data_IF_116403339682
#
_entry.id   IF_116403339682
#
_cell.length_a   1.000
_cell.length_b   1.000
_cell.length_c   1.000
_cell.angle_alpha   90.00
_cell.angle_beta   90.00
_cell.angle_gamma   90.00
#
_symmetry.space_group_name_H-M   'P 1'
#
loop_
_entity.id
_entity.type
_entity.pdbx_description
1 polymer ?
#
# COMPACT_ATOMS: atom_id res chain seq x y z
N UNK A 1 -26.63 15.76 3.41
CA UNK A 1 -25.96 16.18 4.49
C UNK A 1 -26.58 16.46 5.66
N UNK A 2 -28.08 16.85 6.05
CA UNK A 2 -28.52 17.24 7.08
C UNK A 2 -29.65 16.21 7.18
N UNK A 3 -29.45 15.18 7.12
CA UNK A 3 -30.87 13.99 7.89
C UNK A 3 -29.73 13.19 8.96
N UNK A 4 -28.42 12.83 8.98
CA UNK A 4 -28.55 12.46 9.68
C UNK A 4 -27.32 12.82 11.00
N UNK A 5 -26.77 13.66 10.49
CA UNK A 5 -25.95 14.52 11.91
C UNK A 5 -26.73 15.58 12.48
N UNK A 6 -26.35 15.76 13.90
CA UNK A 6 -27.21 16.40 14.64
C UNK A 6 -26.47 18.14 14.84
N UNK A 7 -27.51 18.77 14.92
CA UNK A 7 -27.46 20.27 14.57
C UNK A 7 -26.23 20.98 14.97
N UNK A 8 -25.88 20.56 16.45
CA UNK A 8 -24.38 20.89 16.80
C UNK A 8 -23.19 20.85 15.79
N UNK A 9 -23.53 19.82 15.65
CA UNK A 9 -21.87 18.74 14.75
C UNK A 9 -22.01 19.70 13.42
N UNK A 10 -23.56 19.47 12.75
CA UNK A 10 -23.41 20.52 11.92
C UNK A 10 -22.69 22.28 11.94
N UNK A 11 -22.57 22.17 12.78
CA UNK A 11 -22.04 24.05 13.09
C UNK A 11 -20.48 23.63 13.87
N UNK A 12 -20.34 22.68 14.09
CA UNK A 12 -18.92 22.66 14.23
C UNK A 12 -17.87 22.35 12.55
N UNK A 13 -19.23 21.03 11.94
CA UNK A 13 -18.50 20.94 10.84
C UNK A 13 -18.33 22.24 9.86
N UNK A 14 -18.93 22.65 9.83
CA UNK A 14 -19.28 24.33 9.25
C UNK A 14 -18.21 25.28 9.49
N UNK A 15 -17.62 25.52 11.13
CA UNK A 15 -16.23 25.78 11.13
C UNK A 15 -15.63 25.58 10.78
N UNK A 16 -15.65 24.51 10.80
CA UNK A 16 -14.11 23.23 10.81
C UNK A 16 -13.87 23.61 8.93
N UNK A 17 -14.66 23.50 8.12
CA UNK A 17 -14.41 23.72 6.77
C UNK A 17 -13.71 24.81 6.62
N UNK A 18 -14.76 25.80 7.66
CA UNK A 18 -14.81 27.70 6.54
C UNK A 18 -12.93 27.83 6.50
N UNK A 19 -12.71 28.07 5.57
CA UNK A 19 -10.82 28.62 5.39
C UNK A 19 -10.97 29.72 5.85
N UNK A 20 -12.08 31.08 6.37
CA UNK A 20 -11.82 32.09 6.78
C UNK A 20 -11.37 32.26 8.56
N UNK A 21 -11.63 30.47 9.28
CA UNK A 21 -11.36 30.51 10.44
C UNK A 21 -9.75 30.76 10.90
N UNK A 22 -9.60 31.42 11.57
CA UNK A 22 -7.93 31.07 12.77
C UNK A 22 -8.05 30.05 12.76
N UNK A 23 -6.54 29.29 12.62
CA UNK A 23 -5.84 28.07 11.76
C UNK A 23 -6.09 27.31 13.39
N UNK A 24 -6.17 28.17 15.02
CA UNK A 24 -5.95 27.56 16.33
C UNK A 24 -7.24 27.63 16.62
N UNK A 25 -8.47 27.88 16.22
CA UNK A 25 -9.56 27.58 16.29
C UNK A 25 -10.17 26.16 15.78
N UNK A 26 -9.19 25.33 14.49
CA UNK A 26 -9.52 24.49 13.80
C UNK A 26 -8.66 23.14 14.62
N UNK A 27 -7.18 23.89 15.23
CA UNK A 27 -6.66 22.57 16.16
C UNK A 27 -7.79 22.50 17.49
N UNK A 28 -7.93 23.52 18.17
CA UNK A 28 -8.72 23.72 19.11
C UNK A 28 -10.47 22.44 18.87
N UNK A 29 -10.85 23.04 17.77
CA UNK A 29 -12.06 21.54 17.03
C UNK A 29 -11.36 20.40 16.78
N UNK A 30 -10.13 20.36 16.71
CA UNK A 30 -9.84 18.74 16.14
C UNK A 30 -9.26 18.12 17.96
N UNK A 31 -8.80 18.81 18.69
CA UNK A 31 -8.51 18.13 20.07
C UNK A 31 -9.52 17.70 20.80
N UNK A 32 -10.79 18.37 20.56
CA UNK A 32 -11.65 18.01 20.74
C UNK A 32 -12.43 16.62 20.06
N UNK A 33 -12.49 16.48 19.21
CA UNK A 33 -12.48 15.74 18.06
C UNK A 33 -11.93 14.10 18.38
N UNK A 34 -10.40 14.02 18.72
CA UNK A 34 -9.54 13.32 18.92
C UNK A 34 -9.92 12.75 20.60
N UNK A 35 -10.31 13.77 21.46
CA UNK A 35 -11.38 13.14 22.97
C UNK A 35 -12.37 12.42 23.00
N UNK A 36 -13.04 12.65 22.12
CA UNK A 36 -14.76 12.04 22.03
C UNK A 36 -14.77 11.74 20.53
N UNK A 37 -13.67 11.04 20.01
CA UNK A 37 -13.54 10.24 18.80
C UNK A 37 -15.01 9.61 18.62
N UNK A 38 -15.42 8.63 19.46
CA UNK A 38 -16.25 7.55 19.81
C UNK A 38 -17.71 7.91 18.87
N UNK A 39 -17.96 9.31 19.49
CA UNK A 39 -19.14 10.52 19.53
C UNK A 39 -19.27 10.05 17.34
N UNK A 40 -18.10 11.27 16.97
CA UNK A 40 -17.61 11.53 16.01
C UNK A 40 -17.77 9.90 14.70
N UNK A 41 -17.27 8.58 15.77
CA UNK A 41 -17.34 7.46 14.31
C UNK A 41 -18.45 7.03 13.65
N UNK A 42 -19.63 7.32 14.12
CA UNK A 42 -20.50 6.84 13.43
C UNK A 42 -20.63 7.75 11.26
N UNK A 43 -20.09 9.43 11.87
CA UNK A 43 -20.16 10.37 10.96
C UNK A 43 -19.14 10.36 10.22
N UNK A 44 -18.30 9.55 10.75
CA UNK A 44 -16.48 9.24 9.74
C UNK A 44 -16.46 9.86 8.29
N UNK A 45 -17.35 9.62 7.68
CA UNK A 45 -17.85 9.41 5.94
C UNK A 45 -17.37 11.40 5.72
N UNK A 46 -18.55 12.15 6.43
CA UNK A 46 -18.22 13.73 6.16
C UNK A 46 -16.94 14.44 7.12
N UNK A 47 -16.47 13.58 7.82
CA UNK A 47 -15.57 14.34 8.66
C UNK A 47 -14.09 13.82 8.35
N UNK A 48 -13.28 12.90 7.62
CA UNK A 48 -12.77 12.36 6.66
C UNK A 48 -11.66 13.50 5.88
N UNK A 49 -12.41 14.24 5.08
CA UNK A 49 -12.26 15.24 4.33
C UNK A 49 -11.75 16.77 4.96
N UNK A 50 -12.39 16.93 5.38
CA UNK A 50 -11.95 18.03 6.03
C UNK A 50 -10.30 17.62 7.10
N UNK A 51 -10.30 16.80 8.18
CA UNK A 51 -9.37 16.68 8.98
C UNK A 51 -8.28 15.92 7.95
N UNK A 52 -8.64 15.61 6.65
CA UNK A 52 -7.36 15.42 5.69
C UNK A 52 -6.23 16.75 5.55
N UNK A 53 -7.61 17.73 5.00
CA UNK A 53 -7.48 19.39 4.54
C UNK A 53 -6.22 19.56 5.99
N UNK A 54 -7.13 19.61 7.13
CA UNK A 54 -6.22 20.35 8.06
C UNK A 54 -5.14 19.64 8.24
N UNK A 55 -4.95 17.95 8.03
CA UNK A 55 -3.14 17.47 8.27
C UNK A 55 -2.80 18.41 6.99
N UNK A 56 -2.90 18.36 6.52
CA UNK A 56 -2.26 19.17 5.05
C UNK A 56 -1.63 20.93 5.40
N UNK A 57 -2.41 21.33 6.21
CA UNK A 57 -2.13 22.47 6.17
C UNK A 57 -1.35 22.93 8.03
N UNK A 58 -1.57 21.76 8.45
CA UNK A 58 -0.92 21.40 9.75
C UNK A 58 1.05 21.36 9.17
N UNK A 59 0.99 20.52 7.92
CA UNK A 59 2.30 20.28 7.37
C UNK A 59 3.07 21.80 6.91
N UNK A 60 2.43 22.19 6.45
CA UNK A 60 2.44 23.59 5.42
C UNK A 60 3.21 24.71 6.60
N UNK A 61 2.26 24.47 7.83
CA UNK A 61 2.61 25.44 8.67
C UNK A 61 3.74 25.08 9.86
N UNK A 62 3.96 23.89 9.67
CA UNK A 62 5.34 23.59 11.31
C UNK A 62 6.06 23.38 10.31
N UNK A 63 7.37 23.57 10.65
CA UNK A 63 8.44 23.66 10.38
C UNK A 63 9.22 22.65 11.52
N UNK A 64 8.70 21.90 12.01
CA UNK A 64 9.30 20.95 12.89
C UNK A 64 8.58 19.58 12.26
N UNK A 65 9.07 18.55 12.30
CA UNK A 65 8.54 16.83 11.57
C UNK A 65 7.37 16.68 12.20
N UNK A 66 7.14 15.21 12.22
CA UNK A 66 5.69 14.44 12.63
C UNK A 66 5.41 15.25 14.18
N UNK A 67 4.53 15.85 14.51
CA UNK A 67 4.36 16.50 15.57
C UNK A 67 2.98 15.21 16.54
N UNK A 68 3.76 15.29 17.61
CA UNK A 68 2.20 13.69 18.36
C UNK A 68 1.00 14.52 18.30
N UNK A 69 0.45 15.84 17.84
CA UNK A 69 -0.86 16.11 17.49
C UNK A 69 -1.47 15.64 16.33
N UNK A 70 -0.22 16.05 15.33
CA UNK A 70 -0.59 15.14 13.92
C UNK A 70 -0.71 13.17 13.96
N UNK A 71 0.30 12.72 14.67
CA UNK A 71 0.20 11.37 14.98
C UNK A 71 -0.85 11.04 15.32
N UNK A 72 -1.73 11.70 16.79
CA UNK A 72 -2.92 11.72 17.48
C UNK A 72 -3.93 11.69 16.16
N UNK A 73 -4.11 12.32 15.17
CA UNK A 73 -5.25 12.86 14.58
C UNK A 73 -5.16 11.51 13.27
N UNK A 74 -3.92 11.23 12.75
CA UNK A 74 -3.70 10.53 11.88
C UNK A 74 -4.36 9.03 12.45
N UNK A 75 -3.89 8.55 14.18
CA UNK A 75 -4.00 7.38 14.82
C UNK A 75 -6.32 7.61 14.36
N UNK A 76 -6.63 8.74 14.79
CA UNK A 76 -8.22 8.92 14.68
C UNK A 76 -8.41 7.81 13.13
N UNK A 77 -7.77 8.69 12.28
CA UNK A 77 -8.60 8.71 10.87
C UNK A 77 -8.54 7.10 10.76
N UNK A 78 -7.20 6.33 10.54
CA UNK A 78 -7.29 5.49 10.49
C UNK A 78 -8.30 4.16 11.69
N UNK A 79 -8.30 4.47 13.24
CA UNK A 79 -9.49 3.88 13.74
C UNK A 79 -10.69 3.82 13.15
N UNK A 80 -11.56 5.20 11.93
CA UNK A 80 -12.35 4.99 11.41
C UNK A 80 -12.18 4.58 9.97
N UNK A 81 -11.37 4.02 9.60
CA UNK A 81 -11.43 2.66 8.02
C UNK A 81 -12.31 2.08 7.60
N UNK A 82 -12.59 1.16 8.78
CA UNK A 82 -14.52 0.32 9.00
C UNK A 82 -14.94 0.89 8.27
N UNK A 83 -14.88 2.17 8.34
CA UNK A 83 -16.83 2.99 8.48
C UNK A 83 -16.56 4.12 7.28
N UNK A 84 -15.60 4.87 6.82
CA UNK A 84 -15.47 5.76 5.92
C UNK A 84 -14.02 5.69 5.13
N UNK A 85 -14.08 5.59 4.08
CA UNK A 85 -12.65 5.23 3.27
C UNK A 85 -13.07 6.88 2.00
N UNK A 86 -11.20 7.31 2.40
CA UNK A 86 -11.06 8.66 1.56
C UNK A 86 -12.32 8.48 0.06
N UNK A 87 -13.04 9.64 -0.26
CA UNK A 87 -14.04 9.64 -1.57
C UNK A 87 -12.86 9.77 -2.81
N UNK A 88 -12.67 9.41 -4.25
CA UNK A 88 -12.04 9.67 -5.57
C UNK A 88 -12.09 11.28 -5.36
N UNK A 89 -12.57 12.18 -4.95
CA UNK A 89 -12.86 13.72 -4.82
C UNK A 89 -11.12 14.18 -3.44
N UNK A 90 -11.32 12.85 -2.70
CA UNK A 90 -10.12 13.81 -1.89
C UNK A 90 -8.85 12.99 -1.92
N UNK A 91 -8.72 12.46 -3.31
CA UNK A 91 -7.17 11.53 -3.71
C UNK A 91 -6.31 12.44 -3.65
N UNK A 92 -6.23 13.70 -4.54
CA UNK A 92 -5.16 14.76 -4.19
C UNK A 92 -4.72 15.04 -2.97
N UNK A 93 -5.62 14.91 -1.83
CA UNK A 93 -5.50 15.82 -0.32
C UNK A 93 -4.76 14.44 -0.15
N UNK A 94 -5.17 13.31 -0.18
CA UNK A 94 -4.66 12.04 0.78
C UNK A 94 -3.40 11.23 -0.15
N UNK A 95 -3.02 11.98 -1.31
CA UNK A 95 -1.62 11.77 -1.83
C UNK A 95 -1.37 12.83 -1.05
N UNK A 96 -1.45 13.96 -0.75
CA UNK A 96 -0.37 14.88 -0.90
C UNK A 96 -0.32 14.49 0.81
N UNK A 97 -0.77 13.97 1.73
CA UNK A 97 -1.25 13.68 2.99
C UNK A 97 0.30 12.56 3.60
N UNK A 98 0.28 11.39 1.93
CA UNK A 98 0.79 10.64 1.90
C UNK A 98 2.54 11.36 1.97
N UNK A 99 2.72 11.93 1.24
CA UNK A 99 4.52 12.79 0.38
C UNK A 99 4.74 13.42 1.65
N UNK A 100 3.85 14.39 2.64
CA UNK A 100 4.46 14.95 4.12
C UNK A 100 4.96 14.04 4.92
N UNK A 101 4.12 12.57 4.48
CA UNK A 101 4.18 11.58 5.63
C UNK A 101 5.71 11.31 5.68
N UNK A 102 6.19 10.95 4.32
CA UNK A 102 7.19 10.21 4.02
C UNK A 102 8.60 11.16 3.91
N UNK A 103 8.30 12.49 3.40
CA UNK A 103 9.18 13.37 3.78
C UNK A 103 9.59 13.34 5.27
N UNK A 104 9.02 13.42 6.31
CA UNK A 104 8.93 14.07 7.93
C UNK A 104 9.28 12.49 8.33
N UNK A 105 9.53 10.86 8.17
CA UNK A 105 9.77 10.05 8.59
C UNK A 105 10.21 9.58 9.38
N UNK A 106 11.60 10.46 9.41
CA UNK A 106 12.92 10.81 9.83
C UNK A 106 13.05 11.25 10.92
N UNK A 107 13.74 10.95 11.83
CA UNK A 107 13.49 11.60 13.52
C UNK A 107 14.86 10.94 14.10
N UNK A 108 15.41 11.81 14.93
CA UNK A 108 17.27 11.89 15.77
C UNK A 108 16.58 10.17 16.46
N UNK A 109 15.46 9.73 16.95
CA UNK A 109 15.35 8.85 18.02
C UNK A 109 14.94 7.47 16.70
N UNK A 110 15.46 6.34 17.02
CA UNK A 110 14.93 5.23 15.85
C UNK A 110 13.69 4.40 16.67
N UNK A 111 13.37 4.59 17.84
CA UNK A 111 12.02 3.89 18.26
C UNK A 111 10.67 5.04 17.50
N UNK A 112 11.20 6.45 17.95
CA UNK A 112 10.19 7.33 17.03
C UNK A 112 9.77 6.84 15.15
N UNK A 113 11.19 6.75 15.00
CA UNK A 113 11.38 6.47 13.39
C UNK A 113 10.42 5.31 12.85
N UNK A 114 10.80 4.46 13.69
CA UNK A 114 10.21 3.17 13.53
C UNK A 114 8.58 3.14 14.05
N UNK A 115 8.00 3.77 14.99
CA UNK A 115 6.63 3.79 15.60
C UNK A 115 5.91 4.85 14.06
N UNK A 116 7.04 5.92 13.60
CA UNK A 116 6.34 6.17 12.23
C UNK A 116 6.31 5.70 10.47
N UNK A 117 6.97 4.80 10.79
CA UNK A 117 6.96 3.44 9.62
C UNK A 117 5.63 2.86 10.06
N UNK A 118 5.49 2.21 11.27
CA UNK A 118 4.08 1.36 11.67
C UNK A 118 3.00 2.12 11.23
N UNK A 119 2.80 3.15 11.38
CA UNK A 119 1.65 4.54 10.77
C UNK A 119 1.45 4.47 10.28
N UNK A 120 2.29 4.44 8.73
CA UNK A 120 2.12 5.08 7.41
C UNK A 120 2.35 3.44 6.86
N UNK A 121 2.51 2.38 7.52
CA UNK A 121 2.02 0.50 6.87
C UNK A 121 0.77 1.04 7.26
N UNK A 122 0.16 1.31 8.29
CA UNK A 122 -1.28 0.81 8.95
C UNK A 122 -1.95 1.92 7.68
N UNK A 123 -1.43 2.90 7.60
CA UNK A 123 -2.46 3.82 6.75
C UNK A 123 -2.14 3.35 4.77
N UNK A 124 -1.02 3.09 4.42
CA UNK A 124 -1.05 2.58 3.27
C UNK A 124 -1.92 1.04 3.19
N UNK A 125 -1.77 -0.03 4.34
CA UNK A 125 -3.16 -0.73 4.04
C UNK A 125 -4.22 -0.53 4.69
N UNK A 126 -4.60 0.62 5.02
CA UNK A 126 -5.77 0.68 4.93
C UNK A 126 -6.39 1.66 4.07
N UNK A 127 -5.91 2.32 2.54
CA UNK A 127 -6.13 3.38 1.54
C UNK A 127 -5.67 2.50 0.67
N UNK A 128 -4.82 1.60 0.05
CA UNK A 128 -4.46 0.94 -0.40
C UNK A 128 -5.06 0.86 -2.05
N UNK A 129 -6.26 0.96 -2.20
CA UNK A 129 -6.67 1.52 -3.31
C UNK A 129 -6.56 2.77 -3.93
N UNK A 130 -6.75 3.87 -3.41
CA UNK A 130 -6.70 5.11 -3.56
C UNK A 130 -5.74 5.65 -3.55
N UNK A 131 -4.32 4.89 -3.01
CA UNK A 131 -3.32 5.76 -2.92
C UNK A 131 -2.17 5.61 -4.14
N UNK A 132 -1.62 6.49 -4.80
CA UNK A 132 -0.51 6.40 -5.51
C UNK A 132 1.07 6.35 -5.13
N UNK A 133 1.76 5.42 -6.02
CA UNK A 133 3.13 5.43 -5.37
C UNK A 133 3.92 7.21 -5.70
N UNK A 134 4.00 7.86 -4.41
CA UNK A 134 5.59 8.89 -4.54
C UNK A 134 6.37 8.83 -5.13
N UNK A 135 6.66 8.20 -6.54
CA UNK A 135 7.92 7.21 -7.04
C UNK A 135 9.04 8.66 -6.61
N UNK A 136 8.49 9.96 -6.85
CA UNK A 136 9.96 10.83 -6.95
C UNK A 136 10.74 10.88 -5.38
N UNK A 137 9.97 10.84 -4.33
CA UNK A 137 10.19 11.66 -3.23
C UNK A 137 10.73 10.20 -2.70
N UNK A 138 10.20 8.88 -2.94
CA UNK A 138 11.07 8.02 -2.97
C UNK A 138 12.49 7.48 -3.77
N UNK A 139 12.47 7.83 -4.84
CA UNK A 139 13.77 8.17 -5.08
C UNK A 139 14.95 9.11 -4.77
N UNK A 140 14.23 10.36 -4.14
CA UNK A 140 14.89 11.39 -3.72
C UNK A 140 15.51 10.63 -2.26
N UNK A 141 14.77 9.83 -1.43
CA UNK A 141 15.36 9.23 -0.37
C UNK A 141 16.32 8.13 -0.47
N UNK A 142 16.40 7.59 -1.52
CA UNK A 142 17.43 6.46 -1.76
C UNK A 142 18.25 6.83 -2.26
N UNK A 143 18.24 8.18 -3.46
CA UNK A 143 19.24 8.80 -4.56
C UNK A 143 20.41 9.41 -3.30
N UNK A 144 19.78 10.21 -2.07
CA UNK A 144 20.84 10.72 -1.46
C UNK A 144 22.02 9.89 -0.93
N UNK A 145 22.85 10.94 -1.53
CA UNK A 145 25.14 10.24 -1.49
C UNK A 145 25.35 10.46 0.02
N UNK A 146 24.41 10.62 0.78
CA UNK A 146 24.99 10.82 2.42
C UNK A 146 25.00 9.30 2.95
N UNK A 147 25.81 8.57 3.04
CA UNK A 147 26.91 7.42 3.09
C UNK A 147 25.79 7.18 4.53
N UNK A 148 26.18 8.15 5.54
CA UNK A 148 26.11 8.11 6.91
C UNK A 148 24.16 8.49 7.19
N UNK A 149 23.65 8.81 6.74
CA UNK A 149 22.23 9.11 6.86
C UNK A 149 21.76 7.83 6.86
N UNK A 150 20.68 7.96 8.05
CA UNK A 150 20.15 6.44 8.25
C UNK A 150 18.54 6.75 7.04
N UNK A 151 18.63 8.22 6.08
CA UNK A 151 17.68 8.04 5.33
C UNK A 151 17.27 7.17 4.13
N UNK A 152 18.25 6.60 3.75
CA UNK A 152 18.62 5.80 2.71
C UNK A 152 18.06 4.10 3.49
N UNK A 153 18.37 3.91 4.48
CA UNK A 153 17.23 2.91 5.16
C UNK A 153 15.62 3.06 5.30
N UNK A 154 15.47 4.14 5.24
CA UNK A 154 13.70 4.69 5.82
C UNK A 154 13.22 4.80 4.19
N UNK A 155 14.08 5.02 3.36
CA UNK A 155 13.61 5.04 2.23
C UNK A 155 13.30 3.36 1.61
N UNK A 156 14.39 2.76 1.82
CA UNK A 156 14.28 1.33 1.63
C UNK A 156 12.91 0.44 2.14
N UNK A 157 13.20 0.80 4.05
CA UNK A 157 11.72 0.44 4.39
C UNK A 157 10.39 0.96 3.56
N UNK A 158 10.12 1.94 3.53
CA UNK A 158 8.88 2.50 2.69
C UNK A 158 8.60 1.94 1.46
N UNK A 159 9.64 1.39 0.19
CA UNK A 159 9.17 0.96 -0.55
C UNK A 159 9.38 -1.07 -0.27
N UNK A 160 9.55 -1.66 0.58
CA UNK A 160 9.39 -2.48 1.19
C UNK A 160 7.59 -2.43 1.92
N UNK A 161 7.55 -1.51 2.47
CA UNK A 161 5.80 -1.35 3.01
C UNK A 161 4.86 -1.37 1.76
N UNK A 162 5.60 -0.68 0.71
CA UNK A 162 4.90 -0.28 -0.30
C UNK A 162 4.11 -2.01 -1.29
N UNK A 163 5.65 -2.33 -1.31
CA UNK A 163 5.74 -3.57 -2.40
C UNK A 163 5.39 -4.96 -1.17
N UNK A 164 4.80 -4.81 -0.02
CA UNK A 164 4.06 -5.93 0.38
C UNK A 164 2.59 -5.50 0.71
N UNK A 165 2.00 -4.22 0.20
CA UNK A 165 0.47 -4.21 -0.19
C UNK A 165 0.71 -4.25 -1.42
N UNK A 166 1.17 -4.86 -2.40
CA UNK A 166 1.47 -5.35 -4.00
C UNK A 166 1.16 -3.71 -4.40
N UNK A 167 1.86 -2.78 -3.93
CA UNK A 167 1.85 -1.34 -4.81
C UNK A 167 3.47 -1.28 -5.27
N UNK A 168 3.52 -1.48 -6.83
CA UNK A 168 4.60 -0.91 -7.52
C UNK A 168 5.30 0.03 -6.82
N UNK A 169 6.63 0.42 -6.73
CA UNK A 169 7.08 1.36 -6.51
C UNK A 169 7.66 2.53 -7.18
N UNK A 170 7.42 2.04 -8.72
CA UNK A 170 7.30 2.77 -10.04
C UNK A 170 6.08 3.15 -10.41
N UNK A 171 5.65 4.38 -10.84
CA UNK A 171 5.10 4.22 -11.64
C UNK A 171 5.48 5.28 -13.11
N UNK A 172 5.33 5.02 -14.19
CA UNK A 172 5.49 5.68 -15.55
C UNK A 172 5.52 6.96 -15.62
N UNK A 173 4.87 7.92 -14.86
CA UNK A 173 4.89 9.40 -14.32
C UNK A 173 6.38 9.97 -14.10
N UNK A 174 6.29 10.78 -15.16
CA UNK A 174 7.14 11.62 -15.23
C UNK A 174 8.86 11.40 -15.08
N UNK A 175 9.77 11.26 -15.60
CA UNK A 175 10.88 11.61 -16.19
C UNK A 175 12.05 10.30 -15.31
N UNK A 176 11.65 9.62 -14.61
CA UNK A 176 12.44 8.66 -14.15
C UNK A 176 11.64 6.82 -14.38
N UNK A 177 12.78 6.77 -15.27
CA UNK A 177 13.18 5.60 -15.90
C UNK A 177 12.76 4.57 -14.95
N UNK A 178 12.47 3.43 -14.82
CA UNK A 178 12.21 2.01 -14.16
C UNK A 178 13.63 1.76 -13.64
N UNK A 179 14.79 1.76 -15.45
CA UNK A 179 15.93 1.59 -15.21
C UNK A 179 17.01 2.55 -14.00
N UNK A 180 16.49 3.68 -13.88
CA UNK A 180 17.55 4.66 -13.04
C UNK A 180 16.93 4.64 -11.84
N UNK A 181 15.21 4.09 -11.34
CA UNK A 181 15.22 3.69 -10.03
C UNK A 181 15.67 2.48 -9.49
N UNK A 182 16.18 1.56 -10.21
CA UNK A 182 16.41 0.47 -9.80
C UNK A 182 18.07 0.27 -10.01
N UNK A 183 18.54 1.28 -10.94
CA UNK A 183 20.15 2.07 -10.86
C UNK A 183 20.50 2.26 -9.35
N UNK A 184 20.09 3.24 -8.43
CA UNK A 184 20.10 3.58 -7.70
C UNK A 184 19.40 2.91 -6.41
N UNK A 185 18.71 1.39 -6.68
CA UNK A 185 18.61 0.21 -5.53
C UNK A 185 19.39 -0.48 -5.13
N UNK A 186 20.27 -0.51 -6.29
CA UNK A 186 21.67 -1.77 -6.47
C UNK A 186 22.59 -1.09 -5.69
N UNK A 187 22.71 0.63 -6.18
CA UNK A 187 23.63 1.16 -5.52
C UNK A 187 23.38 1.03 -3.73
N UNK A 188 22.56 0.82 -3.41
CA UNK A 188 22.43 1.25 -2.16
C UNK A 188 22.44 -0.52 -1.85
N UNK A 189 22.99 -1.32 -2.24
CA UNK A 189 23.54 -2.62 -2.03
C UNK A 189 24.77 -2.76 -1.72
N UNK A 190 25.28 -1.32 -2.21
CA UNK A 190 27.05 -1.93 -2.19
C UNK A 190 27.50 -0.79 -1.31
N UNK A 191 26.69 -0.57 -0.25
CA UNK A 191 26.49 0.25 0.80
C UNK A 191 27.33 -0.63 2.17
N UNK A 192 28.19 0.24 2.85
CA UNK A 192 29.00 -0.39 4.23
C UNK A 192 27.99 -0.89 4.59
N UNK A 193 26.80 0.11 5.63
CA UNK A 193 26.23 -0.60 6.51
C UNK A 193 25.04 -1.12 5.91
N UNK A 194 25.13 -2.63 7.56
CA UNK A 194 24.07 -3.40 7.34
C UNK A 194 22.61 -3.38 7.37
N UNK A 195 21.98 -2.84 7.99
CA UNK A 195 20.70 -1.80 7.78
C UNK A 195 20.49 -1.39 6.77
N UNK A 196 21.53 -0.78 5.32
CA UNK A 196 20.87 -0.30 4.31
C UNK A 196 21.45 -1.59 3.22
N UNK A 197 22.38 -2.10 3.00
CA UNK A 197 22.25 -3.25 2.49
C UNK A 197 21.27 -4.54 2.29
N UNK A 198 21.24 -4.78 3.69
CA UNK A 198 20.04 -5.89 3.41
C UNK A 198 18.84 -5.43 3.68
N UNK A 199 18.69 -4.01 3.94
CA UNK A 199 17.35 -3.43 3.22
C UNK A 199 17.09 -3.53 1.98
N UNK A 200 17.86 -2.71 1.56
CA UNK A 200 18.26 -3.24 -0.26
C UNK A 200 17.51 -4.58 -0.69
N UNK A 201 18.60 -4.88 -0.32
CA UNK A 201 18.91 -6.79 -0.48
C UNK A 201 17.11 -7.21 -0.56
N UNK A 202 16.71 -7.24 0.35
CA UNK A 202 15.26 -7.26 0.66
C UNK A 202 14.24 -6.93 0.12
N UNK A 203 14.41 -5.19 -0.57
CA UNK A 203 13.59 -5.14 -1.60
C UNK A 203 13.65 -5.51 -2.90
N UNK A 204 15.01 -5.57 -3.10
CA UNK A 204 15.24 -6.05 -4.46
C UNK A 204 14.88 -7.82 -4.81
N UNK A 205 14.85 -8.46 -3.48
CA UNK A 205 13.81 -9.94 -3.33
C UNK A 205 12.62 -9.63 -3.70
N UNK A 206 11.82 -8.80 -3.02
CA UNK A 206 10.70 -8.64 -3.33
C UNK A 206 10.17 -8.14 -4.50
N UNK A 207 11.18 -6.89 -5.01
CA UNK A 207 10.65 -7.20 -6.73
C UNK A 207 10.59 -8.11 -7.27
N UNK A 208 11.89 -8.40 -7.25
CA UNK A 208 11.71 -10.22 -8.29
C UNK A 208 11.25 -10.91 -8.03
N UNK A 209 10.30 -11.29 -6.96
CA UNK A 209 9.70 -11.87 -6.61
C UNK A 209 8.09 -11.08 -7.25
N UNK A 210 7.63 -10.28 -6.95
CA UNK A 210 6.65 -9.48 -8.10
C UNK A 210 6.21 -9.74 -9.86
N UNK A 211 7.58 -9.61 -9.74
CA UNK A 211 8.10 -9.48 -11.75
C UNK A 211 7.68 -11.25 -11.74
N UNK A 212 8.36 -12.44 -10.97
CA UNK A 212 7.68 -13.72 -11.19
C UNK A 212 6.91 -13.93 -11.21
N UNK A 213 5.83 -13.57 -10.05
CA UNK A 213 4.23 -14.02 -10.16
C UNK A 213 3.64 -13.19 -11.41
N UNK A 214 3.91 -11.62 -11.96
CA UNK A 214 3.09 -11.20 -12.72
C UNK A 214 3.33 -12.01 -14.10
N UNK A 215 4.69 -12.71 -14.37
CA UNK A 215 4.68 -13.56 -15.52
C UNK A 215 4.18 -15.14 -15.48
N UNK A 216 4.31 -15.36 -14.35
CA UNK A 216 3.08 -16.50 -13.91
C UNK A 216 1.58 -16.55 -14.35
N UNK A 217 1.48 -15.38 -14.06
CA UNK A 217 -0.52 -15.06 -13.64
C UNK A 217 -0.83 -15.10 -15.31
N UNK A 218 0.25 -13.79 -16.42
CA UNK A 218 0.21 -13.63 -17.91
C UNK A 218 0.51 -15.38 -18.02
N UNK A 219 1.05 -15.75 -17.75
CA UNK A 219 1.15 -17.33 -18.32
C UNK A 219 -0.24 -17.97 -18.56
N UNK A 220 -0.47 -18.33 -17.40
CA UNK A 220 -1.88 -18.86 -16.88
C UNK A 220 -3.05 -18.33 -17.38
N UNK A 221 -3.18 -17.00 -17.85
CA UNK A 221 -4.41 -16.65 -18.18
C UNK A 221 -3.94 -16.60 -20.00
N UNK A 222 -2.71 -16.15 -20.37
CA UNK A 222 -2.68 -17.03 -22.18
C UNK A 222 -2.69 -18.66 -22.26
N UNK A 223 -2.68 -19.39 -21.43
CA UNK A 223 -2.48 -20.85 -21.44
C UNK A 223 -4.20 -21.35 -21.64
N UNK A 224 -5.27 -20.26 -20.40
CA UNK A 224 -6.51 -20.45 -20.20
C UNK A 224 -7.34 -19.28 -21.86
N UNK A 225 -6.75 -19.24 -22.36
CA UNK A 225 -7.45 -18.27 -23.39
C UNK A 225 -7.33 -18.82 -24.77
N UNK A 226 -6.03 -19.55 -25.02
CA UNK A 226 -5.78 -20.99 -26.18
C UNK A 226 -6.61 -21.66 -25.30
N UNK A 227 -6.70 -22.35 -24.35
CA UNK A 227 -7.53 -23.68 -24.01
C UNK A 227 -8.65 -23.28 -24.41
N UNK A 228 -9.59 -22.59 -24.12
CA UNK A 228 -11.48 -22.13 -24.50
C UNK A 228 -11.49 -22.36 -26.07
N UNK A 229 -10.57 -22.55 -26.68
CA UNK A 229 -10.54 -22.38 -28.19
C UNK A 229 -9.51 -23.86 -28.96
N UNK A 230 -8.82 -24.28 -27.99
CA UNK A 230 -7.74 -25.55 -28.84
C UNK A 230 -7.20 -26.37 -27.20
N UNK A 231 -8.42 -27.18 -27.02
CA UNK A 231 -8.22 -27.89 -25.74
C UNK A 231 -7.29 -28.51 -25.49
N UNK A 232 -6.36 -29.29 -26.51
CA UNK A 232 -5.36 -30.24 -26.94
C UNK A 232 -4.18 -29.54 -26.85
N UNK A 233 -3.94 -27.73 -26.18
CA UNK A 233 -2.90 -27.38 -26.36
C UNK A 233 -2.18 -27.48 -24.68
N UNK A 234 -3.29 -28.00 -23.61
CA UNK A 234 -2.19 -28.35 -22.34
C UNK A 234 -2.03 -29.70 -22.41
N UNK A 235 -0.85 -29.55 -22.83
CA UNK A 235 -0.10 -31.02 -22.72
C UNK A 235 0.51 -31.28 -21.16
N UNK A 236 0.74 -32.55 -21.01
CA UNK A 236 1.91 -33.22 -19.68
C UNK A 236 2.28 -32.56 -19.09
N UNK A 237 3.77 -31.38 -19.92
CA UNK A 237 3.90 -30.23 -19.66
C UNK A 237 3.30 -28.93 -18.73
N UNK A 238 2.47 -28.64 -19.41
CA UNK A 238 1.99 -27.33 -19.39
C UNK A 238 1.39 -27.59 -17.85
N UNK A 239 0.13 -28.78 -17.80
CA UNK A 239 0.02 -29.42 -16.84
C UNK A 239 0.64 -29.55 -15.69
N UNK A 240 1.84 -29.95 -15.27
CA UNK A 240 2.47 -29.98 -14.36
C UNK A 240 2.86 -28.67 -14.11
N UNK A 241 3.40 -27.79 -14.83
CA UNK A 241 3.49 -26.34 -14.60
C UNK A 241 2.56 -25.88 -14.13
N UNK A 242 1.16 -25.73 -14.51
CA UNK A 242 0.41 -25.20 -13.90
C UNK A 242 0.07 -25.74 -12.08
N UNK A 243 -0.25 -27.20 -11.86
CA UNK A 243 -0.09 -27.86 -10.61
C UNK A 243 1.15 -27.05 -10.01
N UNK A 244 2.41 -27.28 -10.04
CA UNK A 244 3.21 -26.30 -9.54
C UNK A 244 3.10 -24.86 -9.16
N UNK A 245 2.41 -24.23 -10.57
CA UNK A 245 2.07 -22.87 -9.96
C UNK A 245 1.09 -22.36 -9.26
N UNK A 246 -0.11 -23.65 -9.28
CA UNK A 246 -1.17 -23.50 -7.88
C UNK A 246 -1.17 -23.02 -6.75
N UNK A 247 -0.40 -23.20 -5.91
CA UNK A 247 -0.21 -22.80 -4.46
C UNK A 247 0.24 -21.14 -4.56
N UNK A 248 0.89 -20.73 -5.66
CA UNK A 248 1.10 -19.12 -5.67
C UNK A 248 0.19 -18.27 -6.29
N UNK A 249 -0.97 -18.60 -6.67
CA UNK A 249 -2.00 -18.00 -7.81
C UNK A 249 -3.12 -17.61 -6.99
N UNK A 250 -3.47 -16.28 -6.89
CA UNK A 250 -4.87 -15.70 -6.41
C UNK A 250 -5.71 -15.50 -6.50
N UNK A 251 -7.13 -15.37 -6.89
CA UNK A 251 -8.27 -14.83 -7.05
C UNK A 251 -8.82 -15.55 -8.17
N UNK A 252 -8.78 -14.37 -9.65
CA UNK A 252 -9.93 -14.94 -10.50
C UNK A 252 -8.08 -15.65 -11.95
N UNK A 253 -6.62 -15.86 -11.30
CA UNK A 253 -6.10 -16.48 -11.85
C UNK A 253 -5.91 -18.37 -11.09
N UNK A 254 -6.27 -18.52 -10.12
CA UNK A 254 -6.23 -19.22 -9.40
C UNK A 254 -7.68 -20.30 -10.27
N UNK A 255 -8.94 -19.66 -10.17
CA UNK A 255 -9.91 -20.34 -11.38
C UNK A 255 -9.50 -20.36 -12.28
N UNK A 256 -9.26 -19.32 -13.37
CA UNK A 256 -8.39 -19.87 -14.71
C UNK A 256 -7.77 -21.13 -14.41
N UNK A 257 -6.65 -21.14 -13.69
CA UNK A 257 -5.29 -22.28 -13.69
C UNK A 257 -6.13 -23.56 -13.80
N UNK A 258 -7.19 -23.70 -12.26
CA UNK A 258 -8.30 -24.73 -12.28
C UNK A 258 -8.98 -25.51 -13.30
N UNK A 259 -9.97 -23.98 -13.89
CA UNK A 259 -10.35 -24.42 -14.74
C UNK A 259 -9.67 -25.24 -16.65
N UNK A 260 -8.08 -24.48 -16.51
CA UNK A 260 -7.10 -24.88 -17.45
C UNK A 260 -6.86 -26.76 -17.05
N UNK A 261 -6.94 -26.78 -15.78
CA UNK A 261 -6.58 -28.13 -15.41
C UNK A 261 -7.72 -29.39 -15.63
N UNK A 262 -9.01 -28.36 -15.61
CA UNK A 262 -10.02 -29.94 -15.46
C UNK A 262 -10.19 -30.39 -16.67
N UNK A 263 -10.19 -29.66 -18.11
CA UNK A 263 -10.29 -30.37 -19.53
C UNK A 263 -9.46 -31.41 -19.52
N UNK A 264 -8.22 -31.17 -18.91
CA UNK A 264 -7.25 -32.10 -19.43
C UNK A 264 -7.19 -33.53 -18.50
N UNK A 265 -7.22 -33.45 -17.58
CA UNK A 265 -6.86 -34.21 -16.32
C UNK A 265 -6.98 -35.52 -16.18
N UNK A 266 -8.29 -36.01 -17.06
CA UNK A 266 -8.10 -37.34 -17.35
C UNK A 266 -7.42 -38.28 -17.90
N UNK A 267 -6.23 -37.39 -18.93
CA UNK A 267 -4.74 -38.19 -19.44
C UNK A 267 -3.72 -38.24 -18.35
N UNK A 268 -4.34 -37.51 -16.94
CA UNK A 268 -3.26 -37.56 -16.21
C UNK A 268 -3.25 -38.82 -14.91
N UNK A 269 -2.17 -39.77 -15.37
CA UNK A 269 -2.53 -40.86 -13.92
C UNK A 269 -2.10 -40.66 -12.72
N UNK A 270 -0.80 -39.40 -12.39
CA UNK A 270 -0.77 -38.81 -11.31
C UNK A 270 -1.27 -37.80 -10.80
N UNK A 271 -2.39 -37.44 -11.35
CA UNK A 271 -3.27 -35.99 -11.16
C UNK A 271 -3.83 -35.43 -9.53
N UNK A 272 -4.19 -36.76 -9.07
CA UNK A 272 -4.46 -36.68 -7.83
C UNK A 272 -3.49 -36.65 -6.49
N UNK A 273 -2.05 -37.46 -6.72
CA UNK A 273 -1.07 -36.78 -5.68
C UNK A 273 -0.41 -35.28 -6.30
N UNK A 274 -0.10 -34.73 -7.08
CA UNK A 274 0.29 -33.17 -7.76
C UNK A 274 -0.82 -32.65 -6.96
N UNK A 275 -1.71 -33.00 -7.55
CA UNK A 275 -2.93 -31.83 -7.06
C UNK A 275 -2.66 -31.49 -4.83
N UNK A 276 -2.98 -32.95 -4.44
CA UNK A 276 -2.85 -33.20 -3.44
C UNK A 276 -1.37 -32.58 -2.89
N UNK A 277 -0.44 -32.75 -3.41
CA UNK A 277 1.22 -31.99 -3.26
C UNK A 277 1.41 -30.38 -3.14
N UNK A 278 0.37 -29.90 -4.20
CA UNK A 278 0.06 -28.64 -4.35
C UNK A 278 -1.18 -27.85 -3.47
N UNK A 279 -1.68 -28.88 -2.67
CA UNK A 279 -2.50 -28.37 -1.23
C UNK A 279 -3.61 -27.96 -1.95
N UNK A 280 -4.50 -28.54 -2.67
CA UNK A 280 -5.68 -28.56 -3.34
C UNK A 280 -6.86 -28.50 -2.31
N UNK A 281 -6.54 -29.25 -1.11
CA UNK A 281 -7.53 -29.30 0.10
C UNK A 281 -7.80 -28.07 0.89
N UNK A 282 -6.40 -27.42 0.80
CA UNK A 282 -6.66 -26.21 1.47
C UNK A 282 -7.34 -24.77 0.49
N UNK A 283 -7.34 -25.12 -0.91
CA UNK A 283 -7.72 -24.15 -1.69
C UNK A 283 -9.21 -24.64 -1.54
N UNK A 284 -9.82 -25.85 -1.62
CA UNK A 284 -11.53 -26.30 -1.36
C UNK A 284 -11.85 -25.73 -0.21
N UNK A 285 -11.43 -25.85 1.34
CA UNK A 285 -11.88 -24.99 2.41
C UNK A 285 -11.79 -23.61 2.21
N UNK A 286 -11.54 -22.83 1.46
CA UNK A 286 -11.08 -21.69 0.90
C UNK A 286 -12.47 -20.70 0.71
N UNK A 287 -13.52 -19.84 1.19
CA UNK A 287 -14.76 -19.46 0.57
C UNK A 287 -14.42 -18.10 0.03
#
# INVERSE_FOLDING_TARGET
>A
IQSDMPPWMICLYKKFSDTTIGFNIKLFLMRLIIHTHTIFKPFARYWLTPIIHMCNQMFEKSSEGLNTFLIDTIVILLSWNSIAIPSELDRTSVQRLLEYLFLNCTHKNSLVMKSNLDLIKKLIESWNERIYTPTLIIYKLISDQDIKSKQNAIGLSLIGILLANNILPYNDIKDLTEDKFNEALLKNMKNSFRNIYAAAAEVVGMLLNHSSQAIQDTYVTCIYSLQKHYPEIVDKTIMNKLMFGLKKLYGDFKMECLESMITNITEFDSAYLELKAAGILDILIHK
#
